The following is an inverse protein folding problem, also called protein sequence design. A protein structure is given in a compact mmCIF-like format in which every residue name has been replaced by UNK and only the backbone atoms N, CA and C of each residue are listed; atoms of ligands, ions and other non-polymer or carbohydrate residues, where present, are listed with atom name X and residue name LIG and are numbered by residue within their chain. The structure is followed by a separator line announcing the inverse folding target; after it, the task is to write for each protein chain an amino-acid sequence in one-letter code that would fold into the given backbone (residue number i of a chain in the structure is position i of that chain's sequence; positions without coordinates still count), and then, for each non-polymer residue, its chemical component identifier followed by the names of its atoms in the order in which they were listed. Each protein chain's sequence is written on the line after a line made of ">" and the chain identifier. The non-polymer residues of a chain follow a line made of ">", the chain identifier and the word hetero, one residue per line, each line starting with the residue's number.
data_IF_246479095875
#
_entry.id   IF_246479095875
#
_cell.length_a   1.000
_cell.length_b   1.000
_cell.length_c   1.000
_cell.angle_alpha   90.00
_cell.angle_beta   90.00
_cell.angle_gamma   90.00
#
_symmetry.space_group_name_H-M   'P 1'
#
loop_
_entity.id
_entity.type
_entity.pdbx_description
1 polymer ?
#
# COMPACT_ATOMS: atom_id res chain seq x y z
N UNK A 1 20.05 3.00 5.38
CA UNK A 1 20.11 4.52 5.19
C UNK A 1 20.50 5.09 6.48
N UNK A 2 21.26 6.30 6.35
CA UNK A 2 21.64 6.98 7.60
C UNK A 2 21.08 7.88 7.85
N UNK A 3 21.85 8.68 9.67
CA UNK A 3 21.23 10.16 9.57
C UNK A 3 22.59 10.78 9.98
N UNK A 4 23.07 11.97 9.72
CA UNK A 4 23.53 12.92 9.92
C UNK A 4 23.28 13.87 11.43
N UNK A 5 23.82 13.14 12.38
CA UNK A 5 23.92 14.30 13.58
C UNK A 5 24.88 15.33 13.82
N UNK A 6 24.36 16.34 14.34
CA UNK A 6 24.77 17.33 14.51
C UNK A 6 24.27 18.21 15.86
N UNK A 7 24.89 18.39 16.81
CA UNK A 7 24.01 19.13 18.31
C UNK A 7 23.09 18.52 18.50
N UNK A 8 23.27 16.79 18.75
CA UNK A 8 21.90 15.79 19.33
C UNK A 8 20.80 15.97 18.19
N UNK A 9 20.76 16.95 17.06
CA UNK A 9 19.81 16.95 16.42
C UNK A 9 19.89 16.25 15.06
N UNK A 10 18.96 15.58 14.20
CA UNK A 10 19.04 15.38 13.12
C UNK A 10 19.22 16.13 11.77
N UNK A 11 20.13 16.85 11.12
CA UNK A 11 20.64 17.21 10.63
C UNK A 11 20.20 17.05 8.97
N UNK A 12 20.43 15.47 8.13
CA UNK A 12 19.88 15.06 7.48
C UNK A 12 19.68 13.50 7.07
N UNK A 13 18.89 13.03 6.54
CA UNK A 13 18.73 11.60 6.30
C UNK A 13 19.63 11.25 5.08
N UNK A 14 19.95 10.56 4.95
CA UNK A 14 21.11 9.80 3.97
C UNK A 14 20.27 8.76 3.43
N UNK A 15 19.54 8.73 2.14
CA UNK A 15 18.84 7.46 1.63
C UNK A 15 19.86 6.78 0.52
N UNK A 16 20.78 7.21 0.73
CA UNK A 16 21.42 6.20 -0.67
C UNK A 16 23.25 7.18 -0.28
N UNK A 17 24.22 5.90 -0.36
CA UNK A 17 25.73 6.62 -0.38
C UNK A 17 26.06 7.61 -1.24
N UNK A 18 26.36 8.82 -0.81
CA UNK A 18 26.98 9.50 -1.59
C UNK A 18 28.30 10.52 -0.93
N UNK A 19 28.63 11.61 -1.72
CA UNK A 19 29.99 12.07 -1.10
C UNK A 19 29.32 13.48 -0.12
N UNK A 20 29.65 13.37 0.71
CA UNK A 20 28.79 13.96 1.80
C UNK A 20 30.23 15.35 2.65
N UNK A 21 30.25 16.23 2.77
CA UNK A 21 30.77 17.47 3.89
C UNK A 21 30.24 17.72 4.99
N UNK A 22 30.89 17.10 5.92
CA UNK A 22 30.94 17.32 7.43
C UNK A 22 31.89 18.17 8.22
N UNK A 23 31.74 18.99 8.83
CA UNK A 23 32.65 20.11 9.02
C UNK A 23 34.27 20.65 8.43
N UNK A 24 33.72 20.86 7.11
CA UNK A 24 34.24 21.44 6.38
C UNK A 24 35.46 20.23 5.30
N UNK A 25 35.15 19.02 6.19
CA UNK A 25 35.69 17.79 5.47
C UNK A 25 34.91 16.82 4.64
N UNK A 26 35.29 16.97 3.24
CA UNK A 26 34.89 16.32 2.26
C UNK A 26 34.97 14.07 2.53
N UNK A 27 33.85 13.54 2.53
CA UNK A 27 33.92 12.42 2.85
C UNK A 27 33.11 11.68 1.37
N UNK A 28 33.67 10.73 1.07
CA UNK A 28 33.51 10.09 -0.08
C UNK A 28 32.67 9.12 -0.01
N UNK A 29 31.88 9.26 -1.15
CA UNK A 29 30.72 7.65 -0.77
C UNK A 29 30.96 6.31 -0.46
N UNK A 30 32.71 6.03 -0.29
CA UNK A 30 33.22 4.67 0.11
C UNK A 30 32.94 4.62 1.07
N UNK A 31 32.79 5.54 2.50
CA UNK A 31 32.74 5.73 3.76
C UNK A 31 31.64 4.42 4.72
N UNK A 32 30.53 4.85 3.59
CA UNK A 32 29.26 4.11 4.02
C UNK A 32 29.03 2.96 3.56
N UNK A 33 30.36 1.94 3.13
CA UNK A 33 30.69 0.96 2.75
C UNK A 33 32.24 0.52 3.53
N UNK A 34 33.25 1.07 3.30
CA UNK A 34 34.22 0.25 3.86
C UNK A 34 34.23 1.10 5.03
N UNK A 35 33.44 1.29 6.17
CA UNK A 35 33.98 2.48 7.73
C UNK A 35 33.15 1.33 8.67
N UNK A 36 33.49 0.66 9.81
CA UNK A 36 32.71 0.68 10.96
C UNK A 36 31.93 1.33 11.32
N UNK A 37 30.74 0.83 12.14
CA UNK A 37 29.66 1.64 12.47
C UNK A 37 30.07 2.69 13.48
N UNK A 38 31.53 2.70 14.27
CA UNK A 38 31.95 3.18 15.33
C UNK A 38 32.72 4.31 14.49
N UNK A 39 33.61 3.81 12.98
CA UNK A 39 33.72 5.56 12.46
C UNK A 39 32.98 5.74 12.40
N UNK A 40 32.06 5.62 11.57
CA UNK A 40 30.84 6.08 10.95
C UNK A 40 30.21 7.27 11.71
N UNK A 41 29.54 6.41 13.19
CA UNK A 41 29.37 7.27 14.66
C UNK A 41 30.14 8.46 15.08
N UNK A 42 31.52 8.18 15.19
CA UNK A 42 32.54 9.30 15.56
C UNK A 42 32.47 10.61 14.43
N UNK A 43 31.95 10.66 13.53
CA UNK A 43 31.98 11.22 12.37
C UNK A 43 30.43 12.44 12.68
N UNK A 44 29.35 11.31 13.12
CA UNK A 44 28.10 12.13 13.30
C UNK A 44 27.32 11.13 12.26
N UNK A 45 27.64 9.98 11.73
CA UNK A 45 26.74 9.41 10.86
C UNK A 45 25.85 7.68 11.51
N UNK A 46 24.75 8.09 11.90
CA UNK A 46 24.14 6.81 12.73
C UNK A 46 23.24 6.12 11.52
N UNK A 47 23.18 4.66 11.68
CA UNK A 47 22.22 3.54 10.99
C UNK A 47 21.01 4.34 11.64
N UNK A 48 19.95 4.02 10.42
CA UNK A 48 18.16 4.31 11.08
C UNK A 48 17.71 3.11 10.82
N UNK A 49 17.64 3.02 12.04
CA UNK A 49 16.58 1.65 12.54
C UNK A 49 14.94 1.50 12.08
N UNK A 50 14.95 0.83 10.82
CA UNK A 50 13.54 0.71 10.52
C UNK A 50 12.60 -0.20 11.10
N UNK A 51 11.23 0.57 11.71
CA UNK A 51 10.32 0.03 12.29
C UNK A 51 9.03 -0.01 11.27
N UNK A 52 8.79 -1.50 12.03
CA UNK A 52 7.07 -1.89 10.87
C UNK A 52 6.11 -1.29 10.51
N UNK A 53 6.04 -0.79 9.26
CA UNK A 53 5.27 -0.04 8.54
C UNK A 53 4.16 -1.12 8.69
N UNK A 54 2.63 -0.17 8.81
CA UNK A 54 1.43 -0.66 8.45
C UNK A 54 1.22 -1.85 7.58
N UNK A 55 0.50 -2.65 7.40
CA UNK A 55 -1.20 -3.16 6.07
C UNK A 55 -1.22 -2.53 5.09
N UNK A 56 -0.62 -2.39 4.49
CA UNK A 56 -1.29 -1.05 3.29
C UNK A 56 -2.69 -1.43 2.92
N UNK A 57 -2.66 -3.37 2.90
CA UNK A 57 -4.02 -3.41 2.47
C UNK A 57 -5.10 -2.97 4.03
N UNK A 58 -5.08 -2.80 5.16
CA UNK A 58 -5.92 -2.43 6.14
C UNK A 58 -5.73 -1.26 6.42
N UNK A 59 -4.20 -0.45 6.75
CA UNK A 59 -4.31 0.65 7.08
C UNK A 59 -3.36 1.82 6.43
N UNK A 60 -3.39 2.75 6.51
CA UNK A 60 -2.92 4.18 5.88
C UNK A 60 -1.79 4.10 6.86
N UNK A 61 -0.38 4.55 6.02
CA UNK A 61 0.77 4.68 6.96
C UNK A 61 1.33 5.90 6.58
N UNK A 62 1.68 6.49 7.42
CA UNK A 62 1.77 8.29 7.49
C UNK A 62 3.64 7.94 6.57
N UNK A 63 3.97 8.97 6.15
CA UNK A 63 5.61 9.27 6.45
C UNK A 63 6.28 9.12 7.53
N UNK A 64 7.57 8.84 7.69
CA UNK A 64 8.04 8.36 8.64
C UNK A 64 8.54 9.50 9.49
N UNK A 65 8.28 9.30 10.55
CA UNK A 65 9.09 10.13 11.53
C UNK A 65 10.27 9.54 12.14
N UNK A 66 11.18 10.63 12.08
CA UNK A 66 13.04 10.20 12.58
C UNK A 66 13.02 10.71 14.16
N UNK A 67 13.54 9.57 14.85
CA UNK A 67 14.11 9.93 16.38
C UNK A 67 15.33 9.79 16.78
N UNK A 68 16.10 10.49 16.93
CA UNK A 68 17.23 10.40 17.45
C UNK A 68 17.61 10.40 18.76
N UNK A 69 17.86 8.95 19.54
CA UNK A 69 18.27 8.61 20.77
C UNK A 69 19.78 8.67 21.08
N UNK A 70 20.54 10.10 21.78
CA UNK A 70 21.77 10.19 22.31
C UNK A 70 22.19 9.15 23.09
N UNK A 71 21.47 8.63 24.00
CA UNK A 71 21.79 7.29 24.82
C UNK A 71 22.04 5.97 24.37
N UNK A 72 21.28 5.95 23.16
CA UNK A 72 21.16 4.65 22.58
C UNK A 72 22.31 4.49 21.38
N UNK A 73 22.74 6.08 21.13
CA UNK A 73 23.57 6.02 19.67
C UNK A 73 22.74 5.68 18.30
N UNK A 74 21.85 5.83 18.42
CA UNK A 74 20.84 5.76 17.57
C UNK A 74 19.47 6.44 16.72
N UNK A 75 19.28 6.22 15.16
CA UNK A 75 18.18 6.84 14.95
C UNK A 75 17.28 6.12 14.50
N UNK A 76 15.52 5.60 14.87
CA UNK A 76 14.68 5.27 14.80
C UNK A 76 13.33 5.60 13.59
N UNK A 77 13.00 5.23 13.18
CA UNK A 77 12.01 5.43 12.40
C UNK A 77 10.45 5.14 13.26
N UNK A 78 9.34 5.81 13.11
CA UNK A 78 8.30 5.91 13.50
C UNK A 78 7.01 6.08 12.52
N UNK A 79 5.89 5.26 12.36
CA UNK A 79 4.75 5.73 11.11
C UNK A 79 3.87 5.44 12.64
N UNK A 80 2.62 6.01 11.99
CA UNK A 80 1.39 6.72 12.45
C UNK A 80 0.89 5.41 11.52
N UNK A 81 -0.01 5.19 12.11
CA UNK A 81 -1.09 4.35 11.31
C UNK A 81 -2.53 4.17 11.59
N UNK A 82 -3.41 3.82 10.78
CA UNK A 82 -5.04 4.51 10.55
C UNK A 82 -5.68 3.61 9.74
N UNK A 83 -6.29 2.92 10.59
CA UNK A 83 -7.02 1.58 10.11
C UNK A 83 -8.26 2.15 8.80
N UNK A 84 -7.51 1.83 7.80
CA UNK A 84 -9.29 1.81 6.90
C UNK A 84 -10.85 1.46 7.25
N UNK A 85 -11.17 2.50 7.24
CA UNK A 85 -13.00 2.24 7.52
C UNK A 85 -13.27 0.83 6.87
N UNK A 86 -14.24 -0.03 8.01
CA UNK A 86 -14.33 -1.00 6.99
C UNK A 86 -15.73 -0.86 6.33
N UNK A 87 -16.78 -0.30 6.45
CA UNK A 87 -18.03 0.47 5.51
C UNK A 87 -17.75 1.55 5.20
N UNK A 88 -18.81 1.84 4.01
CA UNK A 88 -18.73 2.75 3.10
C UNK A 88 -19.31 4.02 4.10
N UNK A 89 -18.01 4.99 4.00
CA UNK A 89 -18.93 6.66 4.40
C UNK A 89 -19.09 7.70 3.01
N UNK A 90 -20.04 8.33 3.54
CA UNK A 90 -20.72 9.36 2.59
C UNK A 90 -19.64 10.67 2.65
N UNK A 91 -19.00 11.10 1.34
CA UNK A 91 -18.39 12.41 1.52
C UNK A 91 -19.02 13.56 1.94
N UNK A 92 -18.19 14.16 2.49
CA UNK A 92 -18.99 15.72 3.09
C UNK A 92 -17.77 16.69 2.95
N UNK A 93 -18.07 18.05 2.53
CA UNK A 93 -16.93 19.05 2.32
C UNK A 93 -16.73 19.81 3.85
N UNK A 94 -15.73 20.36 3.96
CA UNK A 94 -15.04 21.18 5.86
C UNK A 94 -16.46 22.11 6.37
N UNK A 95 -17.96 21.69 5.58
CA UNK A 95 -18.81 22.11 6.26
C UNK A 95 -19.67 21.49 6.84
N UNK A 96 -19.77 20.06 6.36
CA UNK A 96 -20.14 18.62 6.46
C UNK A 96 -21.44 18.68 5.61
N UNK A 97 -21.64 19.31 4.15
CA UNK A 97 -22.37 19.54 3.58
C UNK A 97 -21.83 18.20 2.13
N UNK A 98 -23.11 17.28 1.85
CA UNK A 98 -23.02 16.21 1.02
C UNK A 98 -22.30 16.32 -0.58
N UNK A 99 -21.20 15.89 -0.96
CA UNK A 99 -20.70 16.25 -1.80
C UNK A 99 -21.04 15.05 -3.06
N UNK A 100 -21.29 15.68 -3.97
CA UNK A 100 -22.10 15.30 -4.83
C UNK A 100 -21.31 15.56 -6.59
N UNK A 101 -21.56 14.15 -6.93
CA UNK A 101 -20.72 13.84 -9.00
C UNK A 101 -21.88 14.46 -9.77
N UNK A 102 -21.55 14.90 -10.62
CA UNK A 102 -21.80 15.43 -11.67
C UNK A 102 -23.44 15.20 -12.02
N UNK A 103 -23.78 14.41 -11.81
CA UNK A 103 -25.68 13.26 -11.49
C UNK A 103 -26.04 13.92 -11.01
N UNK A 104 -25.37 14.72 -9.59
CA UNK A 104 -26.41 15.33 -8.42
C UNK A 104 -26.17 13.88 -7.37
N UNK A 105 -26.03 12.88 -7.48
CA UNK A 105 -25.79 11.94 -6.22
C UNK A 105 -24.32 12.21 -5.37
N UNK A 106 -24.52 11.47 -4.02
CA UNK A 106 -23.93 11.36 -3.18
C UNK A 106 -22.80 10.66 -3.62
N UNK A 107 -21.61 11.36 -3.11
CA UNK A 107 -20.04 10.79 -3.17
C UNK A 107 -19.86 10.16 -2.05
N UNK A 108 -19.11 8.86 -2.32
CA UNK A 108 -19.13 7.64 -1.35
C UNK A 108 -17.80 7.15 -1.11
N UNK A 109 -17.29 7.22 -0.78
CA UNK A 109 -15.80 6.64 -0.13
C UNK A 109 -15.56 5.02 0.33
N UNK A 110 -15.02 4.21 -0.28
CA UNK A 110 -15.87 2.53 -0.46
C UNK A 110 -15.09 2.12 0.86
N UNK A 111 -15.47 1.72 1.72
CA UNK A 111 -15.04 1.05 2.76
C UNK A 111 -14.27 -0.54 2.08
N UNK A 112 -13.28 -0.91 2.89
CA UNK A 112 -13.19 -1.96 3.06
C UNK A 112 -13.48 -3.53 2.43
N UNK A 113 -14.99 -3.28 2.56
CA UNK A 113 -15.92 -4.76 2.40
C UNK A 113 -16.55 -4.87 1.31
N UNK A 114 -17.16 -3.21 1.07
CA UNK A 114 -17.52 -2.73 -0.64
C UNK A 114 -16.29 -3.09 -1.70
N UNK A 115 -14.63 -2.54 -1.16
CA UNK A 115 -13.74 -3.09 -2.18
C UNK A 115 -13.05 -4.70 -2.54
N UNK A 116 -13.87 -5.30 -1.22
CA UNK A 116 -13.70 -6.95 -1.46
C UNK A 116 -14.71 -7.17 -2.18
N UNK A 117 -15.45 -7.24 -2.01
CA UNK A 117 -16.94 -7.57 -2.60
C UNK A 117 -16.83 -7.51 -4.22
N UNK A 118 -16.14 -5.61 -4.48
CA UNK A 118 -16.67 -5.52 -5.82
C UNK A 118 -15.45 -6.36 -6.53
N UNK A 119 -14.13 -6.56 -6.12
CA UNK A 119 -12.80 -7.37 -6.51
C UNK A 119 -13.34 -8.34 -6.57
N UNK A 120 -14.04 -9.43 -5.49
CA UNK A 120 -14.80 -10.37 -6.06
C UNK A 120 -15.77 -10.89 -7.00
N UNK A 121 -16.72 -9.94 -7.41
CA UNK A 121 -17.38 -9.72 -8.33
C UNK A 121 -16.37 -9.79 -9.98
N UNK A 122 -15.66 -9.17 -10.14
CA UNK A 122 -14.65 -8.39 -11.19
C UNK A 122 -14.08 -9.77 -11.27
N UNK A 123 -13.35 -10.38 -10.25
CA UNK A 123 -12.44 -12.09 -10.29
C UNK A 123 -13.96 -12.89 -10.77
N UNK A 124 -15.10 -13.23 -10.33
CA UNK A 124 -15.91 -14.05 -10.78
C UNK A 124 -16.34 -13.71 -12.61
N UNK A 125 -16.81 -11.96 -12.74
CA UNK A 125 -16.50 -11.78 -14.28
C UNK A 125 -15.98 -12.27 -14.86
N UNK A 126 -14.46 -11.90 -14.57
CA UNK A 126 -13.40 -12.60 -15.34
C UNK A 126 -13.01 -13.92 -16.06
N UNK A 127 -13.74 -14.32 -14.63
CA UNK A 127 -13.57 -15.87 -14.72
C UNK A 127 -14.61 -16.36 -16.14
N UNK A 128 -15.90 -15.80 -15.71
CA UNK A 128 -16.91 -16.78 -16.51
C UNK A 128 -17.08 -16.20 -17.83
N UNK A 129 -16.40 -14.69 -17.95
CA UNK A 129 -16.10 -14.33 -19.59
C UNK A 129 -15.24 -15.19 -20.39
N UNK A 130 -14.10 -15.91 -19.78
CA UNK A 130 -13.72 -16.75 -20.18
C UNK A 130 -14.23 -18.15 -21.17
N UNK A 131 -15.89 -18.07 -20.94
CA UNK A 131 -16.40 -19.38 -21.00
C UNK A 131 -17.29 -18.78 -22.61
N UNK A 132 -17.60 -16.72 -22.50
CA UNK A 132 -18.66 -16.24 -23.73
C UNK A 132 -18.82 -16.94 -24.83
N UNK A 133 -17.54 -17.06 -25.20
CA UNK A 133 -17.11 -17.59 -26.88
C UNK A 133 -17.86 -19.04 -27.21
N UNK A 134 -18.15 -20.00 -25.82
CA UNK A 134 -19.06 -21.38 -25.99
C UNK A 134 -20.34 -21.06 -25.80
N UNK A 135 -20.73 -19.73 -25.51
CA UNK A 135 -22.02 -19.02 -25.36
C UNK A 135 -22.42 -18.90 -26.80
N UNK A 136 -21.73 -17.86 -27.18
CA UNK A 136 -22.02 -17.38 -28.86
C UNK A 136 -21.89 -18.08 -29.55
N UNK A 137 -21.20 -19.41 -30.03
CA UNK A 137 -20.98 -20.55 -30.52
C UNK A 137 -22.46 -21.47 -30.37
N UNK A 138 -22.84 -21.58 -28.93
CA UNK A 138 -24.02 -22.34 -29.39
C UNK A 138 -25.09 -21.67 -30.14
N UNK A 139 -25.29 -20.48 -30.05
CA UNK A 139 -26.28 -19.68 -30.24
C UNK A 139 -26.38 -19.41 -31.55
N UNK A 140 -25.09 -19.50 -32.25
CA UNK A 140 -24.76 -19.80 -34.02
C UNK A 140 -25.12 -20.97 -34.60
N UNK A 141 -24.68 -21.61 -33.30
CA UNK A 141 -24.82 -23.61 -33.75
C UNK A 141 -25.22 -24.51 -32.67
N UNK A 142 -26.82 -24.64 -33.18
CA UNK A 142 -27.10 -25.09 -32.01
C UNK A 142 -26.94 -26.85 -32.07
N UNK A 143 -26.16 -27.59 -33.22
CA UNK A 143 -25.59 -28.79 -32.43
C UNK A 143 -24.01 -28.48 -31.89
N UNK A 144 -23.62 -27.29 -31.24
CA UNK A 144 -22.56 -27.59 -30.35
C UNK A 144 -23.44 -26.80 -29.20
N UNK A 145 -23.78 -27.54 -27.90
CA UNK A 145 -24.02 -27.50 -27.00
C UNK A 145 -23.16 -27.14 -25.91
N UNK A 146 -23.25 -26.56 -24.63
CA UNK A 146 -22.20 -25.98 -23.62
C UNK A 146 -21.74 -27.09 -23.13
N UNK A 147 -20.28 -27.63 -22.84
CA UNK A 147 -20.09 -28.79 -22.02
C UNK A 147 -20.83 -28.83 -20.57
N UNK A 148 -21.58 -29.80 -19.99
CA UNK A 148 -22.01 -29.70 -18.82
C UNK A 148 -20.72 -29.32 -17.67
N UNK A 149 -19.39 -29.47 -17.99
CA UNK A 149 -18.46 -29.11 -17.10
C UNK A 149 -18.29 -27.69 -16.44
N UNK A 150 -18.50 -27.06 -18.27
CA UNK A 150 -18.47 -25.32 -17.91
C UNK A 150 -19.37 -24.56 -16.82
N UNK A 151 -21.00 -25.15 -17.20
CA UNK A 151 -22.10 -24.80 -16.75
C UNK A 151 -22.00 -25.29 -15.49
N UNK A 152 -21.18 -26.53 -14.52
CA UNK A 152 -21.04 -26.73 -13.46
C UNK A 152 -20.17 -25.43 -12.77
N UNK A 153 -18.87 -25.72 -13.34
CA UNK A 153 -18.00 -24.76 -12.87
C UNK A 153 -18.78 -22.83 -13.16
N UNK A 154 -19.10 -22.58 -13.65
CA UNK A 154 -19.89 -21.13 -13.60
C UNK A 154 -21.07 -21.14 -12.69
N UNK A 155 -21.81 -21.68 -12.23
CA UNK A 155 -22.80 -22.41 -11.48
C UNK A 155 -21.64 -22.17 -9.73
N UNK A 156 -20.67 -22.77 -10.02
CA UNK A 156 -19.86 -22.76 -8.76
C UNK A 156 -19.09 -21.53 -8.40
N UNK A 157 -18.90 -20.84 -9.16
CA UNK A 157 -18.63 -19.43 -9.41
C UNK A 157 -19.86 -18.36 -8.63
N UNK A 158 -20.67 -18.59 -9.20
CA UNK A 158 -21.28 -17.60 -9.24
C UNK A 158 -22.26 -17.63 -7.59
N UNK A 159 -22.13 -19.00 -6.93
CA UNK A 159 -22.93 -19.38 -5.33
C UNK A 159 -21.53 -18.58 -4.59
N UNK A 160 -20.25 -19.21 -5.12
CA UNK A 160 -19.08 -18.55 -4.06
C UNK A 160 -19.40 -17.04 -3.95
N UNK A 161 -18.99 -16.42 -5.29
CA UNK A 161 -19.42 -14.88 -5.03
C UNK A 161 -20.45 -14.30 -4.16
N UNK A 162 -22.22 -14.84 -4.35
CA UNK A 162 -22.86 -14.73 -3.71
C UNK A 162 -22.62 -15.07 -1.98
N UNK A 163 -22.21 -16.06 -1.97
CA UNK A 163 -21.65 -16.21 -0.16
C UNK A 163 -20.27 -15.06 0.22
N UNK A 164 -19.90 -14.15 -0.78
CA UNK A 164 -18.61 -13.27 -0.44
C UNK A 164 -19.51 -11.88 -0.22
N UNK A 165 -20.78 -11.87 -1.08
CA UNK A 165 -21.45 -10.61 -1.18
C UNK A 165 -22.31 -10.66 0.04
N UNK A 166 -22.81 -11.78 1.00
CA UNK A 166 -23.79 -11.51 1.97
C UNK A 166 -23.13 -11.09 3.14
#
# INVERSE_FOLDING_TARGET
>A
MWALIKDNKIEEIIRFPRTIIIDDVTHSRKIFSAWTWTELNNIGIYIVEDSAKGDNRFEYTSQPTYTYSASGKKVSTSYTKTDKALTDTNDVDADGKALLDYKGNQTVTLGLKSIAKNQAKETANNLINRFNWLVERSIYDSSKTIPNAVGTYVGKIKADCATIEA
#
